data_IF_562511503643
#
_entry.id   IF_562511503643
#
_cell.length_a   1.000
_cell.length_b   1.000
_cell.length_c   1.000
_cell.angle_alpha   90.00
_cell.angle_beta   90.00
_cell.angle_gamma   90.00
#
_symmetry.space_group_name_H-M   'P 1'
#
loop_
_entity.id
_entity.type
_entity.pdbx_description
1 polymer ?
#
# COMPACT_ATOMS: atom_id res chain seq x y z
N UNK A 1 -1.57 -23.03 -32.50
CA UNK A 1 -2.01 -22.46 -30.73
C UNK A 1 -3.35 -21.57 -30.79
N UNK A 2 -4.31 -21.91 -30.03
CA UNK A 2 -5.36 -21.13 -29.70
C UNK A 2 -5.18 -20.69 -28.44
N UNK A 3 -5.18 -18.74 -29.32
CA UNK A 3 -5.31 -17.92 -28.72
C UNK A 3 -6.60 -18.12 -27.91
N UNK A 4 -6.67 -18.49 -26.43
CA UNK A 4 -7.91 -18.28 -25.68
C UNK A 4 -8.05 -16.69 -25.30
N UNK A 5 -9.16 -15.66 -26.23
CA UNK A 5 -9.82 -14.84 -25.82
C UNK A 5 -10.35 -14.81 -25.18
N UNK A 6 -9.86 -14.46 -23.63
CA UNK A 6 -10.38 -14.42 -22.51
C UNK A 6 -12.15 -13.53 -22.93
N UNK A 7 -12.91 -13.49 -22.82
CA UNK A 7 -14.36 -13.16 -22.65
C UNK A 7 -14.07 -12.64 -21.26
N UNK A 8 -14.47 -11.03 -21.42
CA UNK A 8 -14.57 -10.38 -20.32
C UNK A 8 -15.89 -11.73 -19.21
N UNK A 9 -15.22 -11.88 -18.37
CA UNK A 9 -16.39 -12.68 -17.12
C UNK A 9 -17.52 -11.30 -17.13
N UNK A 10 -18.27 -11.31 -17.53
CA UNK A 10 -19.35 -10.22 -17.03
C UNK A 10 -20.03 -10.45 -16.03
N UNK A 11 -19.80 -9.33 -14.89
CA UNK A 11 -19.95 -10.04 -13.71
C UNK A 11 -18.82 -10.04 -12.63
N UNK A 12 -17.36 -10.72 -13.11
CA UNK A 12 -16.57 -10.96 -12.13
C UNK A 12 -16.23 -9.76 -11.86
N UNK A 13 -15.39 -9.13 -10.94
CA UNK A 13 -14.38 -8.24 -10.25
C UNK A 13 -13.00 -8.47 -11.42
N UNK A 14 -12.44 -7.86 -11.35
CA UNK A 14 -10.88 -7.97 -11.70
C UNK A 14 -10.09 -8.03 -10.25
N UNK A 15 -9.89 -8.62 -9.46
CA UNK A 15 -9.51 -8.61 -8.02
C UNK A 15 -8.01 -8.20 -8.27
N UNK A 16 -6.95 -8.41 -9.45
CA UNK A 16 -5.88 -7.64 -9.03
C UNK A 16 -5.77 -6.47 -9.43
N UNK A 17 -6.47 -5.64 -10.32
CA UNK A 17 -6.98 -4.09 -10.77
C UNK A 17 -7.12 -3.77 -9.19
N UNK A 18 -8.76 -4.37 -8.56
CA UNK A 18 -9.20 -3.78 -7.31
C UNK A 18 -8.12 -3.78 -6.71
N UNK A 19 -7.64 -5.08 -5.94
CA UNK A 19 -6.15 -4.80 -5.27
C UNK A 19 -4.94 -4.26 -5.19
N UNK A 20 -4.48 -3.91 -6.26
CA UNK A 20 -3.79 -3.04 -6.75
C UNK A 20 -3.97 -1.41 -6.40
N UNK A 21 -5.24 -1.37 -7.28
CA UNK A 21 -5.69 0.06 -6.86
C UNK A 21 -5.74 0.61 -5.23
N UNK A 22 -6.43 -0.62 -4.10
CA UNK A 22 -6.34 -0.11 -2.49
C UNK A 22 -5.16 -0.34 -2.15
N UNK A 23 -4.12 -0.91 -2.80
CA UNK A 23 -2.76 -0.94 -2.49
C UNK A 23 -2.32 0.15 -2.32
N UNK A 24 -2.19 0.93 -3.51
CA UNK A 24 -1.69 2.27 -3.95
C UNK A 24 -2.54 3.32 -3.35
N UNK A 25 -3.27 3.17 -2.99
CA UNK A 25 -4.06 4.57 -1.84
C UNK A 25 -3.11 4.86 -0.67
N UNK A 26 -2.69 3.65 -0.61
CA UNK A 26 -1.69 3.61 0.87
C UNK A 26 -0.31 3.99 0.26
N UNK A 27 0.20 4.08 -0.54
CA UNK A 27 1.49 4.30 -1.14
C UNK A 27 1.62 6.12 -1.29
N UNK A 28 2.11 6.63 -0.82
CA UNK A 28 2.29 7.82 -0.70
C UNK A 28 3.41 8.54 -1.78
N UNK A 29 3.68 7.81 -2.83
CA UNK A 29 4.67 7.92 -4.52
C UNK A 29 3.61 7.87 -5.65
N UNK A 30 2.46 7.26 -5.55
CA UNK A 30 1.01 7.14 -6.10
C UNK A 30 0.27 8.77 -5.89
N UNK A 31 -0.22 8.83 -6.96
CA UNK A 31 -1.06 10.37 -7.21
C UNK A 31 -2.43 9.77 -8.12
N UNK A 32 -3.33 10.22 -8.20
CA UNK A 32 -4.19 10.37 -9.29
C UNK A 32 -5.14 9.28 -9.11
N UNK A 33 -5.14 9.23 -7.73
CA UNK A 33 -6.58 7.84 -7.58
C UNK A 33 -7.94 8.38 -7.91
N UNK A 34 -8.22 9.58 -7.52
CA UNK A 34 -9.82 9.61 -8.12
C UNK A 34 -10.02 9.68 -9.36
N UNK A 35 -8.87 9.86 -10.57
CA UNK A 35 -9.02 9.87 -11.93
C UNK A 35 -9.18 8.81 -11.96
N UNK A 36 -8.12 7.80 -11.51
CA UNK A 36 -7.87 6.34 -11.69
C UNK A 36 -9.32 5.69 -11.69
N UNK A 37 -9.42 5.82 -10.86
CA UNK A 37 -10.99 5.34 -9.70
C UNK A 37 -12.76 5.35 -10.91
N UNK A 38 -11.95 7.00 -11.49
CA UNK A 38 -13.44 7.26 -12.25
C UNK A 38 -13.23 5.97 -13.67
N UNK A 39 -12.08 5.94 -14.16
CA UNK A 39 -12.17 5.34 -15.59
C UNK A 39 -11.72 3.83 -15.59
N UNK A 40 -11.76 3.45 -13.86
CA UNK A 40 -12.17 1.73 -13.71
C UNK A 40 -13.45 1.21 -14.27
N UNK A 41 -13.23 0.21 -14.62
CA UNK A 41 -14.68 -0.44 -15.16
C UNK A 41 -15.63 -0.43 -13.87
N UNK A 42 -16.58 -0.52 -14.07
CA UNK A 42 -17.56 -0.45 -13.25
C UNK A 42 -17.84 -1.48 -12.33
N UNK A 43 -17.64 -2.26 -12.79
CA UNK A 43 -17.58 -3.76 -11.54
C UNK A 43 -16.64 -3.94 -10.96
N UNK A 44 -15.55 -3.41 -11.18
CA UNK A 44 -14.64 -3.49 -10.30
C UNK A 44 -14.23 -1.98 -9.44
N UNK A 45 -14.85 -0.51 -10.00
CA UNK A 45 -15.23 0.20 -9.12
C UNK A 45 -15.93 0.06 -7.75
N UNK A 46 -17.51 -0.45 -7.99
CA UNK A 46 -18.00 -0.45 -6.96
C UNK A 46 -17.41 -1.86 -5.73
N UNK A 47 -16.78 -2.65 -6.22
CA UNK A 47 -15.80 -3.09 -5.51
C UNK A 47 -14.80 -2.75 -5.12
N UNK A 48 -13.96 -1.66 -5.52
CA UNK A 48 -13.20 -0.72 -4.38
C UNK A 48 -14.20 -0.25 -3.49
N UNK A 49 -15.00 0.01 -3.69
CA UNK A 49 -16.00 0.99 -2.77
C UNK A 49 -16.66 0.27 -1.99
N UNK A 50 -17.08 -0.79 -2.26
CA UNK A 50 -17.49 -2.04 -1.20
C UNK A 50 -15.89 -2.57 0.19
N UNK A 51 -14.68 -2.47 -0.61
CA UNK A 51 -14.12 -3.21 0.12
C UNK A 51 -13.15 -1.91 0.63
N UNK A 52 -13.03 -0.62 0.92
CA UNK A 52 -12.46 0.45 0.71
C UNK A 52 -14.05 0.79 2.24
N UNK A 53 -14.52 0.29 2.04
CA UNK A 53 -15.82 0.79 3.77
C UNK A 53 -15.69 -0.55 4.69
N UNK A 54 -15.23 -1.84 3.59
CA UNK A 54 -15.04 -2.89 5.10
C UNK A 54 -13.48 -2.51 5.60
N UNK A 55 -12.75 -1.93 5.13
CA UNK A 55 -11.33 -1.83 5.50
C UNK A 55 -11.71 -0.39 6.73
N UNK A 56 -12.37 0.32 5.97
CA UNK A 56 -12.50 1.48 7.41
C UNK A 56 -13.19 0.93 8.62
N UNK A 57 -14.22 -0.03 8.42
CA UNK A 57 -14.89 -0.51 9.79
C UNK A 57 -14.05 -1.68 10.30
N UNK A 58 -13.10 -2.22 9.34
CA UNK A 58 -11.72 -3.21 9.99
C UNK A 58 -10.73 -2.42 11.27
N UNK A 59 -10.38 -0.54 10.44
CA UNK A 59 -9.54 -0.50 11.26
C UNK A 59 -9.82 0.92 11.95
N UNK A 60 -11.63 0.63 12.46
CA UNK A 60 -11.82 1.58 12.93
C UNK A 60 -12.05 0.95 14.56
N UNK A 61 -11.69 -0.55 14.47
CA UNK A 61 -11.90 -1.51 15.60
C UNK A 61 -10.83 -1.16 16.09
N UNK A 62 -10.76 -1.47 17.59
CA UNK A 62 -9.61 -1.07 18.43
C UNK A 62 -8.76 -2.44 18.42
N UNK A 63 -9.07 -3.67 17.98
CA UNK A 63 -8.45 -4.78 18.12
C UNK A 63 -7.23 -4.59 16.41
N UNK A 64 -7.59 -3.53 15.88
CA UNK A 64 -6.33 -2.96 14.56
C UNK A 64 -5.66 -2.13 15.08
N UNK A 65 -5.27 -1.56 16.33
CA UNK A 65 -4.43 -1.02 16.58
C UNK A 65 -2.93 -1.03 16.27
N UNK A 66 -2.35 -2.12 16.12
CA UNK A 66 -1.68 -2.73 16.28
C UNK A 66 -1.08 -2.46 14.57
N UNK A 67 -2.02 -2.60 13.60
CA UNK A 67 -2.01 -2.32 12.34
C UNK A 67 -1.79 -1.35 11.91
N UNK A 68 -2.47 -0.07 12.82
CA UNK A 68 -2.92 1.23 12.38
C UNK A 68 -1.35 1.85 12.66
N UNK A 69 -0.46 1.72 13.98
CA UNK A 69 0.70 1.99 14.45
C UNK A 69 2.04 1.46 12.84
N UNK A 70 1.40 0.34 12.77
CA UNK A 70 2.33 -0.32 11.31
C UNK A 70 2.44 1.02 9.92
N UNK A 71 1.23 0.66 9.70
CA UNK A 71 1.02 1.78 8.88
C UNK A 71 1.37 3.40 8.97
N UNK A 72 1.01 3.82 10.44
CA UNK A 72 1.44 4.80 10.31
C UNK A 72 3.26 5.57 10.45
N UNK A 73 3.90 4.59 11.01
CA UNK A 73 4.97 4.42 10.41
C UNK A 73 5.98 4.74 9.49
N UNK A 74 5.24 4.91 8.28
CA UNK A 74 5.69 4.93 7.02
C UNK A 74 6.48 6.17 6.52
N UNK A 75 7.34 6.68 7.39
CA UNK A 75 7.99 7.76 6.99
C UNK A 75 8.61 7.97 5.81
N UNK A 76 8.23 8.67 4.94
CA UNK A 76 8.84 9.59 3.33
C UNK A 76 10.60 9.72 3.68
N UNK A 77 10.65 9.84 4.53
CA UNK A 77 12.20 10.01 4.88
C UNK A 77 13.08 8.77 4.43
N UNK A 78 12.76 7.77 4.77
CA UNK A 78 13.99 6.56 4.24
C UNK A 78 14.35 6.29 2.95
N UNK A 79 13.37 6.99 1.93
CA UNK A 79 13.57 6.98 0.47
C UNK A 79 14.77 8.16 0.42
N UNK A 80 15.78 8.36 1.33
CA UNK A 80 16.83 9.24 0.63
C UNK A 80 17.97 8.11 1.28
N UNK A 81 18.27 7.51 0.39
CA UNK A 81 19.54 7.17 -0.13
C UNK A 81 19.77 6.84 -1.24
N UNK A 82 20.49 7.29 -1.69
CA UNK A 82 20.93 7.84 -2.88
C UNK A 82 22.18 8.85 -3.49
N UNK A 83 22.24 10.02 -2.58
CA UNK A 83 23.10 10.84 -3.03
C UNK A 83 24.74 10.89 -1.58
N UNK A 84 25.90 10.56 -2.44
CA UNK A 84 27.21 10.65 -1.36
C UNK A 84 27.55 12.45 -1.67
N UNK A 85 27.07 13.09 -0.41
CA UNK A 85 28.01 14.02 -0.04
C UNK A 85 28.28 13.96 1.49
N UNK A 86 29.59 13.89 1.42
CA UNK A 86 30.43 13.21 2.64
C UNK A 86 30.42 14.13 3.49
N UNK A 87 30.27 13.97 5.05
CA UNK A 87 30.39 14.96 6.25
C UNK A 87 30.37 14.15 7.34
N UNK A 88 31.44 13.55 7.80
CA UNK A 88 31.77 12.89 9.28
C UNK A 88 30.61 13.83 10.17
N UNK A 89 30.07 12.98 11.58
CA UNK A 89 30.37 13.44 13.07
C UNK A 89 30.47 12.19 13.60
N UNK A 90 30.78 11.79 14.73
CA UNK A 90 31.07 11.05 15.46
C UNK A 90 29.92 10.88 16.47
N UNK A 91 29.38 9.66 16.86
CA UNK A 91 29.76 9.48 18.41
C UNK A 91 29.20 8.07 19.47
N UNK A 92 30.39 7.04 19.75
CA UNK A 92 30.44 6.26 20.11
C UNK A 92 29.40 6.17 21.59
N UNK A 93 28.75 5.10 21.66
CA UNK A 93 28.25 4.68 22.95
C UNK A 93 28.10 3.17 22.87
N UNK A 94 28.94 2.65 23.36
CA UNK A 94 29.66 1.19 24.01
C UNK A 94 28.14 0.19 24.04
N UNK A 95 27.84 -0.76 23.04
CA UNK A 95 26.86 -1.24 23.65
C UNK A 95 27.88 -2.77 23.89
N UNK A 96 28.03 -2.91 24.98
CA UNK A 96 28.39 -4.58 25.54
C UNK A 96 27.11 -5.23 25.94
N UNK A 97 27.06 -6.29 25.29
CA UNK A 97 26.37 -7.48 25.87
C UNK A 97 27.39 -8.74 25.53
N UNK A 98 27.43 -9.20 26.80
CA UNK A 98 28.20 -10.41 27.01
C UNK A 98 27.44 -11.46 26.11
N UNK A 99 28.11 -13.03 26.03
CA UNK A 99 27.55 -13.83 25.71
C UNK A 99 27.17 -14.65 26.30
N UNK A 100 25.95 -15.78 26.49
CA UNK A 100 25.76 -17.24 27.49
C UNK A 100 25.25 -17.49 25.94
#
# INVERSE_FOLDING_TARGET
MKVCSRTPATGIPDFAEVYSFIGSVFDPDTRGHVQKLKEMDPINFETVLMLMRNLTMNLSNPDFEPIKNVLSTYDLSSKVVGLPTGGAVNNRNDLSCQTI
#
